data_IF_160202562977
#
_entry.id   IF_160202562977
#
_cell.length_a   1.000
_cell.length_b   1.000
_cell.length_c   1.000
_cell.angle_alpha   90.00
_cell.angle_beta   90.00
_cell.angle_gamma   90.00
#
_symmetry.space_group_name_H-M   'P 1'
#
loop_
_entity.id
_entity.type
_entity.pdbx_description
1 polymer ?
#
# COMPACT_ATOMS: atom_id res chain seq x y z
N UNK A 1 -30.28 28.71 9.11
CA UNK A 1 -29.19 28.47 9.62
C UNK A 1 -28.08 28.17 8.81
N UNK A 2 -28.75 26.69 7.57
CA UNK A 2 -28.13 25.91 7.16
C UNK A 2 -27.29 26.94 6.04
N UNK A 3 -28.53 27.73 5.47
CA UNK A 3 -28.46 28.66 4.43
C UNK A 3 -27.29 29.84 4.67
N UNK A 4 -26.73 30.52 6.41
CA UNK A 4 -25.69 30.77 6.72
C UNK A 4 -24.27 30.74 6.38
N UNK A 5 -23.85 28.80 6.78
CA UNK A 5 -22.99 28.61 6.69
C UNK A 5 -22.33 28.22 4.91
N UNK A 6 -23.34 27.93 4.02
CA UNK A 6 -23.07 27.55 2.54
C UNK A 6 -22.71 29.15 2.17
N UNK A 7 -22.78 30.42 2.49
CA UNK A 7 -22.56 31.42 2.16
C UNK A 7 -21.08 32.05 2.74
N UNK A 8 -20.62 30.88 3.88
CA UNK A 8 -19.25 31.22 4.00
C UNK A 8 -18.15 30.47 3.61
N UNK A 9 -18.57 29.53 2.66
CA UNK A 9 -17.44 28.44 1.66
C UNK A 9 -17.53 27.00 2.86
N UNK A 10 -18.09 27.20 3.78
CA UNK A 10 -18.13 25.88 4.09
C UNK A 10 -19.16 24.39 3.94
N UNK A 11 -18.78 23.30 3.75
CA UNK A 11 -19.92 21.98 3.21
C UNK A 11 -20.19 21.72 4.40
N UNK A 12 -21.12 21.39 4.52
CA UNK A 12 -21.96 20.50 5.75
C UNK A 12 -22.15 19.40 5.27
N UNK A 13 -21.60 18.03 5.99
CA UNK A 13 -21.53 16.93 5.24
C UNK A 13 -22.61 16.35 6.50
N UNK A 14 -23.75 15.59 5.50
CA UNK A 14 -24.86 15.42 6.71
C UNK A 14 -25.08 13.94 6.93
N UNK A 15 -25.10 13.78 8.25
CA UNK A 15 -24.60 12.02 9.26
C UNK A 15 -25.84 11.92 8.33
N UNK A 16 -25.63 10.55 7.68
CA UNK A 16 -26.85 9.09 7.89
C UNK A 16 -25.57 7.37 7.78
N UNK A 17 -25.73 6.77 8.35
CA UNK A 17 -25.66 5.53 8.98
C UNK A 17 -23.79 4.96 8.70
N UNK A 18 -23.85 4.10 9.65
CA UNK A 18 -22.76 3.64 10.21
C UNK A 18 -23.10 1.29 9.24
N UNK A 19 -22.60 1.42 8.89
CA UNK A 19 -21.65 0.37 9.07
C UNK A 19 -20.34 0.02 8.81
N UNK A 20 -19.64 -0.48 10.08
CA UNK A 20 -18.48 -0.72 10.47
C UNK A 20 -17.71 -1.64 9.91
N UNK A 21 -17.53 -1.32 8.37
CA UNK A 21 -16.33 -1.95 7.90
C UNK A 21 -15.50 -0.60 7.10
N UNK A 22 -13.84 -0.05 8.36
CA UNK A 22 -12.87 0.08 7.56
C UNK A 22 -12.02 -0.61 6.96
N UNK A 23 -12.97 -0.43 5.72
CA UNK A 23 -11.94 -0.48 4.49
C UNK A 23 -10.94 0.54 4.54
N UNK A 24 -10.10 1.13 5.43
CA UNK A 24 -9.05 2.00 4.95
C UNK A 24 -8.28 0.78 3.79
N UNK A 25 -9.40 1.87 2.42
CA UNK A 25 -8.38 2.03 1.25
C UNK A 25 -7.46 2.50 1.41
N UNK A 26 -6.05 1.75 1.44
CA UNK A 26 -4.95 2.63 1.64
C UNK A 26 -4.79 3.33 0.38
N UNK A 27 -5.67 4.02 0.20
CA UNK A 27 -5.12 5.76 -0.44
C UNK A 27 -4.05 6.03 0.07
N UNK A 28 -2.77 5.49 -0.36
CA UNK A 28 -1.72 6.00 -0.71
C UNK A 28 -1.67 7.02 -1.35
N UNK A 29 -2.00 8.03 -0.63
CA UNK A 29 -1.35 9.28 -1.62
C UNK A 29 -0.22 9.12 -2.40
N UNK A 30 -0.35 8.61 -3.31
CA UNK A 30 0.81 8.58 -4.28
C UNK A 30 1.32 9.67 -4.85
N UNK A 31 0.61 10.69 -4.39
CA UNK A 31 1.27 12.14 -4.89
C UNK A 31 2.66 12.38 -4.41
N UNK A 32 3.30 12.72 -6.01
CA UNK A 32 4.72 12.87 -5.99
C UNK A 32 5.13 13.97 -5.08
N UNK A 33 5.79 14.22 -4.19
CA UNK A 33 6.22 14.84 -3.80
C UNK A 33 6.80 15.64 -4.60
N UNK A 34 6.31 17.57 -4.26
CA UNK A 34 6.59 18.43 -5.28
C UNK A 34 8.06 18.92 -5.28
N UNK A 35 8.79 18.97 -6.55
CA UNK A 35 9.98 18.97 -6.93
C UNK A 35 10.67 17.65 -7.30
N UNK A 36 10.05 16.46 -7.73
CA UNK A 36 10.25 15.41 -8.18
C UNK A 36 10.32 15.31 -9.50
N UNK A 37 11.40 15.39 -10.45
CA UNK A 37 10.92 15.69 -12.09
C UNK A 37 10.64 14.07 -12.30
N UNK A 38 10.22 14.70 -14.10
CA UNK A 38 9.03 13.17 -14.49
C UNK A 38 10.13 11.98 -14.87
N UNK A 39 11.35 12.19 -15.33
CA UNK A 39 12.29 11.44 -15.16
C UNK A 39 13.12 10.46 -13.76
N UNK A 40 12.64 10.95 -13.02
CA UNK A 40 13.55 10.59 -11.39
C UNK A 40 12.90 9.47 -11.56
N UNK A 41 14.03 8.27 -10.97
CA UNK A 41 13.76 6.80 -10.83
C UNK A 41 12.75 6.26 -9.99
N UNK A 42 12.39 7.57 -8.80
CA UNK A 42 11.26 7.08 -7.72
C UNK A 42 10.04 7.46 -8.28
N UNK A 43 9.93 8.35 -9.35
CA UNK A 43 8.62 8.76 -9.60
C UNK A 43 8.06 7.46 -10.82
N UNK A 44 9.07 7.22 -11.40
CA UNK A 44 8.73 5.93 -12.39
C UNK A 44 8.67 4.51 -11.58
N UNK A 45 9.21 4.42 -10.51
CA UNK A 45 8.95 3.41 -10.02
C UNK A 45 7.44 3.18 -9.21
N UNK A 46 7.33 4.10 -8.17
CA UNK A 46 5.83 4.40 -7.51
C UNK A 46 4.71 4.74 -8.50
N UNK A 47 4.63 4.99 -9.69
CA UNK A 47 3.88 5.11 -11.56
C UNK A 47 3.80 3.43 -11.57
N UNK A 48 4.82 2.43 -11.76
CA UNK A 48 4.82 1.30 -11.52
C UNK A 48 4.49 0.24 -10.68
N UNK A 49 4.19 0.25 -9.41
CA UNK A 49 3.70 -0.25 -9.00
C UNK A 49 2.60 0.26 -8.27
N UNK A 50 1.66 1.22 -8.83
CA UNK A 50 0.53 1.90 -8.91
C UNK A 50 -0.31 0.90 -9.32
N UNK A 51 -0.13 0.82 -10.95
CA UNK A 51 -1.10 -0.49 -11.94
C UNK A 51 -0.78 -1.72 -11.09
N UNK A 52 -0.41 -2.26 -10.15
CA UNK A 52 -0.45 -3.45 -9.61
C UNK A 52 -1.82 -3.71 -8.51
N UNK A 53 -3.17 -4.46 -9.13
CA UNK A 53 -3.89 -3.87 -8.43
C UNK A 53 -3.84 -5.02 -6.76
N UNK A 54 -4.58 -4.14 -5.42
CA UNK A 54 -4.67 -4.87 -4.25
C UNK A 54 -5.30 -6.49 -4.36
N UNK A 55 -4.92 -6.99 -3.57
CA UNK A 55 -5.04 -8.06 -3.00
C UNK A 55 -5.99 -8.30 -2.50
N UNK A 56 -7.51 -9.45 -2.70
CA UNK A 56 -8.66 -9.41 -1.66
C UNK A 56 -7.45 -10.65 -0.90
N UNK A 57 -8.36 -11.52 0.50
CA UNK A 57 -8.55 -11.86 2.00
C UNK A 57 -8.22 -13.30 1.20
N UNK A 58 -8.69 -13.69 0.62
CA UNK A 58 -9.14 -14.39 -0.36
C UNK A 58 -8.02 -15.43 -1.39
N UNK A 59 -7.43 -14.55 -2.41
CA UNK A 59 -6.26 -13.99 -3.39
C UNK A 59 -5.29 -14.47 -2.62
N UNK A 60 -5.01 -13.49 -1.28
CA UNK A 60 -3.76 -13.52 -0.30
C UNK A 60 -3.46 -15.06 0.43
N UNK A 61 -4.93 -15.94 0.46
CA UNK A 61 -5.15 -17.48 1.17
C UNK A 61 -4.34 -18.54 -0.65
N UNK A 62 -5.15 -18.12 -1.73
CA UNK A 62 -4.87 -18.70 -2.68
C UNK A 62 -3.23 -18.65 -2.72
N UNK A 63 -2.63 -17.61 -2.83
CA UNK A 63 -1.29 -17.31 -3.39
C UNK A 63 -0.12 -17.93 -2.22
N UNK A 64 -0.91 -17.72 -1.73
CA UNK A 64 0.07 -18.58 -0.10
C UNK A 64 0.24 -19.67 -0.20
N UNK A 65 -0.77 -20.26 -0.43
CA UNK A 65 -1.37 -22.06 -0.41
C UNK A 65 -0.35 -22.28 -1.67
N UNK A 66 -0.44 -21.60 -2.65
CA UNK A 66 0.45 -21.86 -4.16
C UNK A 66 1.69 -21.69 -4.06
N UNK A 67 2.49 -20.81 -3.07
CA UNK A 67 3.62 -20.59 -2.58
C UNK A 67 4.52 -21.44 -1.67
N UNK A 68 3.65 -22.50 -0.72
CA UNK A 68 3.84 -23.54 0.22
C UNK A 68 4.26 -24.77 -0.90
N UNK A 69 3.66 -24.42 -2.11
CA UNK A 69 3.62 -25.78 -2.80
C UNK A 69 5.48 -25.25 -4.05
N UNK A 70 5.65 -24.36 -4.00
CA UNK A 70 7.20 -24.03 -4.54
C UNK A 70 6.62 -22.96 -5.97
N UNK A 71 5.79 -22.31 -6.10
CA UNK A 71 5.16 -21.57 -6.94
C UNK A 71 6.02 -20.27 -6.90
N UNK A 72 6.48 -19.80 -8.01
CA UNK A 72 7.63 -18.60 -7.92
C UNK A 72 6.42 -17.41 -8.27
N UNK A 73 6.12 -17.86 -9.30
CA UNK A 73 4.87 -17.00 -9.73
C UNK A 73 4.17 -16.20 -8.90
N UNK A 74 3.60 -17.38 -7.95
CA UNK A 74 2.25 -16.67 -6.62
C UNK A 74 3.41 -16.20 -5.82
N UNK A 75 4.58 -16.22 -5.51
CA UNK A 75 5.43 -15.43 -4.46
C UNK A 75 5.28 -14.31 -5.32
N UNK A 76 5.89 -14.13 -6.56
CA UNK A 76 6.14 -12.47 -7.39
C UNK A 76 5.16 -11.88 -7.26
N UNK A 77 3.85 -12.27 -7.15
CA UNK A 77 2.36 -11.85 -7.62
C UNK A 77 2.29 -11.25 -6.04
N UNK A 78 2.04 -11.75 -4.99
CA UNK A 78 2.22 -11.69 -3.38
C UNK A 78 2.94 -10.70 -3.08
N UNK A 79 4.73 -10.50 -3.43
CA UNK A 79 5.41 -9.68 -3.21
C UNK A 79 4.92 -8.36 -4.18
N UNK A 80 4.71 -8.30 -6.11
CA UNK A 80 4.38 -7.05 -6.13
C UNK A 80 3.13 -6.55 -5.83
N UNK A 81 2.23 -7.02 -5.45
CA UNK A 81 0.63 -6.59 -4.88
C UNK A 81 0.54 -5.70 -3.15
N UNK A 82 1.68 -6.06 -2.72
CA UNK A 82 2.25 -5.36 -1.09
C UNK A 82 3.41 -4.37 -1.81
N UNK A 83 4.14 -4.29 -2.84
CA UNK A 83 5.05 -3.22 -3.01
C UNK A 83 4.40 -1.76 -2.36
N UNK A 84 3.47 -1.32 -2.53
CA UNK A 84 2.68 0.10 -1.76
C UNK A 84 2.66 -0.13 -0.09
N UNK A 85 2.46 -0.82 0.72
CA UNK A 85 3.03 -1.26 1.91
C UNK A 85 4.41 -0.84 2.05
N UNK A 86 5.51 -1.64 1.14
CA UNK A 86 6.61 -0.76 1.69
C UNK A 86 6.82 0.30 1.49
N UNK A 87 6.13 0.99 0.29
CA UNK A 87 6.55 2.34 0.10
C UNK A 87 5.32 3.45 1.36
N UNK A 88 4.58 3.17 1.97
CA UNK A 88 3.70 3.75 3.01
C UNK A 88 4.68 3.63 4.15
N UNK A 89 5.24 2.29 4.72
CA UNK A 89 6.30 2.20 6.12
C UNK A 89 7.77 2.95 5.26
N UNK A 90 8.18 3.00 4.53
CA UNK A 90 9.76 3.98 4.51
C UNK A 90 9.17 5.33 3.97
N UNK A 91 8.28 5.81 3.34
CA UNK A 91 7.42 7.17 3.62
C UNK A 91 8.37 7.50 5.52
N UNK A 92 8.14 6.85 6.57
CA UNK A 92 8.14 7.25 7.56
C UNK A 92 9.32 7.78 8.18
N UNK A 93 10.65 7.15 7.03
CA UNK A 93 11.68 7.13 7.65
C UNK A 93 12.55 8.05 6.78
N UNK A 94 11.74 8.91 5.57
CA UNK A 94 12.53 9.97 4.91
C UNK A 94 13.48 10.89 6.03
N UNK A 95 14.26 11.94 5.15
CA UNK A 95 14.49 12.80 6.36
C UNK A 95 15.77 12.42 7.28
N UNK A 96 15.92 11.26 7.76
CA UNK A 96 16.38 10.49 8.17
C UNK A 96 18.44 10.10 7.86
N UNK A 97 18.59 10.99 6.67
CA UNK A 97 19.70 10.83 6.44
C UNK A 97 20.37 9.53 5.35
N UNK A 98 19.20 8.95 4.97
CA UNK A 98 19.03 7.73 3.56
C UNK A 98 18.38 8.32 2.87
N UNK A 99 18.67 7.82 1.34
CA UNK A 99 18.20 7.98 0.27
C UNK A 99 16.71 7.63 0.53
N UNK A 100 15.27 7.78 -0.24
CA UNK A 100 14.16 7.30 -0.25
C UNK A 100 14.15 6.24 -1.19
N UNK A 101 14.53 6.33 -2.27
CA UNK A 101 14.92 4.44 -2.83
C UNK A 101 15.90 3.47 -2.18
N UNK A 102 16.84 3.73 -1.19
CA UNK A 102 17.76 2.82 -0.14
C UNK A 102 16.70 2.11 0.76
N UNK A 103 15.74 3.16 1.29
CA UNK A 103 15.04 2.74 2.23
C UNK A 103 13.54 1.70 1.42
N UNK A 104 13.04 1.97 0.59
CA UNK A 104 12.03 1.15 -0.65
C UNK A 104 12.90 -0.21 -0.78
N UNK A 105 14.18 -0.41 -1.49
CA UNK A 105 15.06 -1.06 -1.55
C UNK A 105 14.84 -2.43 -0.26
N UNK A 106 15.23 -1.93 0.89
CA UNK A 106 15.99 -2.60 2.33
C UNK A 106 14.04 -3.34 2.50
N UNK A 107 13.16 -2.04 2.76
CA UNK A 107 11.96 -2.83 2.77
C UNK A 107 10.95 -3.77 1.62
N UNK A 108 11.59 -3.89 0.21
CA UNK A 108 11.16 -4.67 -0.66
C UNK A 108 12.41 -5.85 0.01
N UNK A 109 12.99 -6.07 0.31
CA UNK A 109 13.95 -7.02 0.87
C UNK A 109 13.25 -7.78 2.42
N UNK A 110 12.99 -7.39 2.66
CA UNK A 110 12.00 -7.35 3.95
C UNK A 110 10.91 -8.00 3.37
N UNK A 111 10.07 -7.36 2.74
CA UNK A 111 8.82 -7.81 2.11
C UNK A 111 9.06 -9.55 1.44
N UNK A 112 10.22 -9.43 0.52
CA UNK A 112 10.22 -10.86 0.16
C UNK A 112 10.77 -12.02 1.12
N UNK A 113 11.38 -11.38 1.92
CA UNK A 113 11.41 -12.67 3.37
C UNK A 113 10.28 -13.01 4.17
N UNK A 114 9.52 -11.81 4.45
CA UNK A 114 8.30 -11.83 4.59
C UNK A 114 6.81 -13.27 3.96
N UNK A 115 7.24 -12.87 2.54
CA UNK A 115 6.56 -13.89 1.85
C UNK A 115 6.93 -14.94 2.28
N UNK A 116 7.96 -15.16 2.25
CA UNK A 116 8.76 -16.88 2.40
C UNK A 116 8.34 -17.03 3.12
N UNK A 117 7.56 -16.77 4.31
CA UNK A 117 7.59 -17.09 6.11
C UNK A 117 6.36 -16.90 6.30
N UNK A 118 5.50 -16.32 5.44
CA UNK A 118 3.76 -16.18 5.25
C UNK A 118 2.97 -17.14 5.66
N UNK A 119 2.46 -17.47 7.01
CA UNK A 119 2.00 -18.80 7.29
C UNK A 119 0.46 -17.87 7.44
N UNK A 120 -0.60 -18.41 6.72
CA UNK A 120 -1.76 -17.74 6.46
C UNK A 120 -2.70 -18.60 7.18
N UNK A 121 -2.99 -19.93 7.30
CA UNK A 121 -3.12 -20.22 8.48
C UNK A 121 -3.35 -19.71 10.13
N UNK A 122 -2.66 -18.67 10.06
CA UNK A 122 -2.37 -17.80 11.80
C UNK A 122 -4.00 -17.23 11.67
N UNK A 123 -4.60 -17.05 10.25
CA UNK A 123 -5.56 -16.79 10.27
C UNK A 123 -5.36 -14.62 10.22
N UNK A 124 -4.30 -14.10 10.08
CA UNK A 124 -3.71 -13.14 10.34
C UNK A 124 -3.56 -12.74 8.61
N UNK A 125 -4.08 -11.03 8.09
CA UNK A 125 -3.80 -10.63 6.77
C UNK A 125 -1.77 -10.81 6.41
N UNK A 126 -1.84 -10.81 5.09
CA UNK A 126 -0.34 -10.65 5.13
C UNK A 126 0.24 -9.12 5.30
N UNK A 127 -0.64 -8.01 5.22
CA UNK A 127 -0.24 -6.98 5.64
C UNK A 127 -0.29 -6.24 6.93
N UNK A 128 -0.26 -6.90 7.96
CA UNK A 128 -0.17 -6.96 9.44
C UNK A 128 0.90 -6.69 10.01
#
# INVERSE_FOLDING_TARGET
>A
IYEVLESMGIEVIGDANGTDAVEEELELDLTIPEGIAIDDPVRMYLKEIGKVPLLSSEEEIELANRIEQGDQRAKKKLAEANLRLVVSIAKRYVGRGMLFLDLIQEGNLGLIKAVEKFDYRKGFKFST
#
